data_IF_723691430575
#
_entry.id   IF_723691430575
#
_cell.length_a   1.000
_cell.length_b   1.000
_cell.length_c   1.000
_cell.angle_alpha   90.00
_cell.angle_beta   90.00
_cell.angle_gamma   90.00
#
_symmetry.space_group_name_H-M   'P 1'
#
loop_
_entity.id
_entity.type
_entity.pdbx_description
1 polymer ?
#
# COMPACT_ATOMS: atom_id res chain seq x y z
N UNK A 1 -0.15 -18.03 -9.94
CA UNK A 1 0.17 -17.64 -8.43
C UNK A 1 1.17 -15.82 -8.83
N UNK A 2 0.35 -15.11 -8.00
CA UNK A 2 1.24 -13.79 -8.14
C UNK A 2 1.91 -13.60 -7.56
N UNK A 3 3.40 -12.88 -7.51
CA UNK A 3 4.45 -13.00 -6.66
C UNK A 3 5.07 -11.46 -6.46
N UNK A 4 5.17 -10.74 -5.42
CA UNK A 4 4.94 -10.24 -4.66
C UNK A 4 6.05 -9.64 -4.22
N UNK A 5 6.86 -8.32 -4.17
CA UNK A 5 7.73 -7.45 -3.87
C UNK A 5 7.09 -6.70 -2.73
N UNK A 6 7.68 -6.64 -1.56
CA UNK A 6 7.29 -5.31 -0.16
C UNK A 6 8.24 -4.37 0.13
N UNK A 7 8.00 -3.42 0.04
CA UNK A 7 9.04 -1.85 0.63
C UNK A 7 7.93 -1.86 1.42
N UNK A 8 8.84 -1.89 2.63
CA UNK A 8 8.63 -1.10 3.98
C UNK A 8 9.31 -0.77 4.83
N UNK A 9 9.44 0.41 5.63
CA UNK A 9 10.49 1.35 6.37
C UNK A 9 10.13 1.11 8.17
N UNK A 10 9.03 0.64 8.23
CA UNK A 10 8.58 0.60 9.72
C UNK A 10 7.91 -0.79 10.35
N UNK A 11 7.01 -0.69 11.24
CA UNK A 11 6.36 -1.43 12.19
C UNK A 11 5.62 -2.62 10.88
N UNK A 12 5.21 -1.87 9.99
CA UNK A 12 4.99 -3.53 8.95
C UNK A 12 3.25 -4.01 8.86
N UNK A 13 2.58 -3.13 9.96
CA UNK A 13 1.03 -3.98 9.85
C UNK A 13 0.64 -4.16 8.29
N UNK A 14 -0.11 -3.27 7.26
CA UNK A 14 -0.10 -3.62 6.10
C UNK A 14 0.73 -5.02 5.57
N UNK A 15 2.12 -4.85 5.40
CA UNK A 15 2.65 -5.95 5.23
C UNK A 15 1.98 -7.31 5.87
N UNK A 16 2.36 -7.45 7.51
CA UNK A 16 1.53 -8.54 8.10
C UNK A 16 -0.49 -8.79 7.08
N UNK A 17 -1.09 -7.80 7.27
CA UNK A 17 -2.47 -7.99 6.37
C UNK A 17 -2.38 -9.20 5.01
N UNK A 18 -0.96 -8.53 4.44
CA UNK A 18 -1.27 -9.32 3.36
C UNK A 18 -0.46 -10.45 3.57
N UNK A 19 0.41 -10.88 4.69
CA UNK A 19 0.96 -12.01 4.69
C UNK A 19 -0.53 -13.47 5.13
N UNK A 20 -1.32 -12.53 6.33
CA UNK A 20 -2.34 -13.61 6.78
C UNK A 20 -3.43 -13.92 5.83
N UNK A 21 -3.52 -12.81 4.64
CA UNK A 21 -4.57 -13.01 3.78
C UNK A 21 -3.64 -14.50 2.54
N UNK A 22 -3.00 -14.39 2.68
CA UNK A 22 -2.10 -15.44 1.57
C UNK A 22 -2.03 -16.70 2.31
N UNK A 23 -2.32 -16.93 3.81
CA UNK A 23 -1.71 -17.94 4.58
C UNK A 23 -3.42 -18.45 4.68
N UNK A 24 -4.23 -17.48 4.32
CA UNK A 24 -5.88 -17.91 4.89
C UNK A 24 -6.31 -18.14 3.53
N UNK A 25 -5.41 -18.21 2.47
CA UNK A 25 -5.88 -18.54 0.90
C UNK A 25 -6.66 -17.77 0.45
N UNK A 26 -6.94 -15.99 1.26
CA UNK A 26 -7.97 -14.86 0.36
C UNK A 26 -6.73 -15.16 -0.75
N UNK A 27 -6.02 -14.47 -0.66
CA UNK A 27 -4.88 -14.20 -1.88
C UNK A 27 -4.21 -15.34 -2.35
N UNK A 28 -4.21 -15.98 -3.52
CA UNK A 28 -3.48 -16.31 -4.19
C UNK A 28 -2.27 -15.89 -5.03
N UNK A 29 -1.21 -15.56 -3.89
CA UNK A 29 -0.20 -14.58 -4.00
C UNK A 29 1.46 -15.19 -3.36
N UNK A 30 2.26 -14.79 -3.64
CA UNK A 30 3.70 -15.02 -2.67
C UNK A 30 4.25 -13.98 -2.64
N UNK A 31 4.88 -13.69 -1.45
CA UNK A 31 6.09 -12.72 -1.09
C UNK A 31 7.48 -13.43 -1.43
N UNK A 32 7.70 -12.96 -2.34
CA UNK A 32 9.28 -12.95 -3.14
C UNK A 32 10.50 -12.33 -1.58
N UNK A 33 10.10 -11.15 -1.59
CA UNK A 33 10.99 -10.37 -0.67
C UNK A 33 10.18 -9.18 0.07
N UNK A 34 10.78 -9.21 1.34
CA UNK A 34 10.63 -7.66 1.61
C UNK A 34 12.33 -6.60 1.50
N UNK A 35 12.08 -5.59 1.15
CA UNK A 35 13.04 -4.71 1.23
C UNK A 35 12.35 -3.69 1.87
N UNK A 36 13.50 -3.01 2.63
CA UNK A 36 13.56 -1.95 3.74
C UNK A 36 15.16 -1.06 3.41
N UNK A 37 14.66 0.21 3.78
CA UNK A 37 15.65 1.29 3.86
C UNK A 37 15.95 1.60 5.57
N UNK A 38 15.33 0.80 6.50
CA UNK A 38 15.83 0.82 7.96
C UNK A 38 15.80 -0.58 8.55
N UNK A 39 17.42 -0.25 9.20
CA UNK A 39 17.61 -1.90 9.28
C UNK A 39 16.65 -2.80 10.78
N UNK A 40 16.26 -1.16 11.56
CA UNK A 40 15.68 -1.29 12.63
C UNK A 40 14.11 -1.66 12.04
N UNK A 41 13.28 -1.87 11.25
CA UNK A 41 12.39 -2.03 11.26
C UNK A 41 11.70 -2.99 11.28
N UNK A 42 10.72 -3.04 12.07
CA UNK A 42 10.22 -4.03 12.83
C UNK A 42 9.03 -5.17 11.35
N UNK A 43 9.13 -4.97 10.40
CA UNK A 43 9.08 -5.03 9.13
C UNK A 43 9.93 -6.50 8.89
N UNK A 44 11.30 -6.44 9.24
CA UNK A 44 11.88 -7.60 9.25
C UNK A 44 11.93 -8.62 10.02
N UNK A 45 11.20 -8.20 11.09
CA UNK A 45 10.61 -9.46 12.17
C UNK A 45 9.49 -10.39 11.46
N UNK A 46 8.79 -9.53 11.37
CA UNK A 46 7.62 -10.13 10.17
C UNK A 46 7.59 -10.92 9.22
N UNK A 47 8.66 -10.91 8.25
CA UNK A 47 9.29 -11.26 7.23
C UNK A 47 9.93 -12.58 7.61
N UNK A 48 11.23 -12.86 8.88
CA UNK A 48 11.91 -13.47 9.27
C UNK A 48 11.03 -14.75 9.85
N UNK A 49 9.59 -13.93 10.73
CA UNK A 49 8.77 -15.43 11.42
C UNK A 49 8.24 -16.01 9.93
N UNK A 50 8.10 -15.19 9.33
CA UNK A 50 7.10 -15.92 7.81
C UNK A 50 8.01 -16.31 6.76
N UNK A 51 9.56 -16.93 7.06
CA UNK A 51 10.11 -16.98 6.01
C UNK A 51 10.83 -15.97 5.24
N UNK A 52 9.97 -15.11 4.88
CA UNK A 52 10.32 -14.72 3.75
C UNK A 52 11.85 -13.58 3.26
N UNK A 53 12.24 -13.85 2.45
CA UNK A 53 13.57 -13.00 2.11
C UNK A 53 13.54 -11.52 2.69
N UNK A 54 14.14 -11.42 3.16
CA UNK A 54 15.03 -9.44 3.00
C UNK A 54 15.84 -8.83 3.20
N UNK A 55 15.84 -7.94 2.29
CA UNK A 55 17.00 -7.08 1.65
C UNK A 55 16.80 -5.57 2.05
N UNK A 56 17.89 -5.09 3.57
CA UNK A 56 18.44 -4.00 3.99
C UNK A 56 18.99 -3.16 2.70
N UNK A 57 18.26 -2.40 2.35
CA UNK A 57 18.91 -1.38 1.13
C UNK A 57 18.81 -0.04 1.43
N UNK A 58 20.30 0.47 2.60
CA UNK A 58 20.39 1.58 2.97
C UNK A 58 20.32 2.77 1.94
N UNK A 59 19.41 3.55 1.44
CA UNK A 59 20.05 4.65 0.79
C UNK A 59 20.92 5.51 0.41
N UNK A 60 21.87 5.73 1.60
CA UNK A 60 22.88 6.64 1.99
C UNK A 60 24.29 5.31 1.67
N UNK A 61 23.94 4.73 0.79
CA UNK A 61 25.01 3.20 0.45
C UNK A 61 25.24 3.31 -1.19
N UNK A 62 24.40 4.02 -1.72
CA UNK A 62 23.71 4.54 -3.14
C UNK A 62 24.82 6.08 -3.38
N UNK A 63 25.60 6.09 -4.13
CA UNK A 63 25.99 7.32 -4.68
C UNK A 63 24.59 8.81 -5.45
N UNK A 64 23.50 8.03 -5.70
CA UNK A 64 22.66 8.88 -6.20
C UNK A 64 21.09 8.25 -5.83
N UNK A 65 20.02 8.55 -6.05
CA UNK A 65 18.53 8.24 -5.91
C UNK A 65 18.27 7.17 -6.77
N UNK A 66 18.21 7.87 -8.11
CA UNK A 66 18.28 6.70 -9.27
C UNK A 66 19.12 5.48 -8.88
N UNK A 67 20.03 5.34 -8.49
CA UNK A 67 20.90 4.33 -8.30
C UNK A 67 20.61 3.59 -7.44
N UNK A 68 20.10 4.01 -6.78
CA UNK A 68 19.31 2.87 -5.41
C UNK A 68 17.98 2.50 -5.81
N UNK A 69 17.44 2.98 -6.49
CA UNK A 69 15.71 3.15 -7.28
C UNK A 69 16.17 1.96 -8.50
N UNK A 70 17.10 1.96 -9.10
CA UNK A 70 16.89 1.05 -10.27
C UNK A 70 18.04 -0.49 -9.52
N UNK A 71 18.28 -0.28 -8.27
CA UNK A 71 18.63 -1.74 -7.59
C UNK A 71 17.72 -2.13 -7.18
N UNK A 72 16.83 -1.56 -6.90
CA UNK A 72 16.01 -2.16 -6.13
C UNK A 72 14.95 -2.87 -7.21
N UNK A 73 15.03 -2.26 -8.19
CA UNK A 73 14.03 -2.88 -9.47
C UNK A 73 14.80 -3.80 -10.17
N UNK A 74 16.21 -4.05 -10.21
CA UNK A 74 16.99 -5.40 -10.55
C UNK A 74 16.81 -6.39 -9.46
N UNK A 75 16.99 -6.43 -8.40
CA UNK A 75 16.42 -6.98 -6.70
C UNK A 75 14.76 -8.03 -6.98
N UNK A 76 14.13 -7.46 -7.28
CA UNK A 76 12.88 -7.42 -7.89
C UNK A 76 13.03 -7.77 -8.81
N UNK A 77 12.83 -7.64 -10.36
CA UNK A 77 12.95 -8.22 -10.99
C UNK A 77 13.96 -9.90 -11.29
N UNK A 78 15.55 -10.08 -10.67
CA UNK A 78 15.79 -10.96 -10.51
C UNK A 78 14.47 -12.10 -9.78
N UNK A 79 14.04 -11.67 -9.12
CA UNK A 79 12.64 -12.45 -8.21
C UNK A 79 11.72 -12.76 -8.74
N UNK A 80 11.08 -12.45 -10.29
CA UNK A 80 10.57 -12.29 -11.09
C UNK A 80 9.26 -11.93 -10.27
N UNK A 81 9.48 -10.65 -9.26
CA UNK A 81 8.18 -9.60 -9.39
C UNK A 81 7.46 -9.23 -10.23
N UNK A 82 6.08 -9.53 -9.94
CA UNK A 82 4.87 -9.26 -10.70
C UNK A 82 4.15 -7.71 -10.42
N UNK A 83 3.99 -7.81 -8.86
CA UNK A 83 3.58 -6.72 -8.36
C UNK A 83 4.51 -6.18 -6.97
N UNK A 84 4.82 -4.86 -7.01
CA UNK A 84 5.77 -4.10 -6.06
C UNK A 84 4.51 -3.31 -4.84
N UNK A 85 4.54 -3.85 -3.65
CA UNK A 85 3.34 -3.06 -2.77
C UNK A 85 4.24 -2.18 -1.82
N UNK A 86 3.83 -0.99 -1.55
CA UNK A 86 4.66 -0.33 -0.61
C UNK A 86 3.24 -0.70 0.89
N UNK A 87 3.75 -1.08 1.61
CA UNK A 87 3.28 -1.30 3.10
C UNK A 87 3.90 -0.45 4.34
N UNK A 88 4.02 0.77 3.88
CA UNK A 88 4.18 2.32 5.02
C UNK A 88 6.01 2.03 4.50
N UNK A 89 5.95 2.45 3.43
CA UNK A 89 7.45 2.56 3.05
C UNK A 89 7.63 4.49 2.91
N UNK A 90 8.45 5.03 3.77
CA UNK A 90 8.40 6.70 3.84
C UNK A 90 9.32 7.50 2.99
N UNK A 91 9.29 6.71 1.62
CA UNK A 91 10.17 7.23 0.67
C UNK A 91 9.01 7.68 -0.46
N UNK A 92 9.43 8.88 -0.96
CA UNK A 92 8.88 9.28 -2.89
C UNK A 92 9.79 8.20 -3.43
N UNK A 93 9.18 7.58 -3.95
CA UNK A 93 9.58 6.03 -5.24
C UNK A 93 10.55 6.92 -5.86
N UNK A 94 11.46 6.70 -6.76
CA UNK A 94 12.51 6.89 -7.82
C UNK A 94 11.67 6.60 -9.08
N UNK A 95 12.33 7.41 -10.16
CA UNK A 95 11.64 6.88 -11.66
C UNK A 95 11.93 5.73 -12.51
N UNK A 96 13.07 5.15 -11.89
CA UNK A 96 13.70 3.59 -12.56
C UNK A 96 12.75 3.05 -11.96
N UNK A 97 12.38 3.02 -10.83
CA UNK A 97 11.40 1.70 -10.11
C UNK A 97 9.70 1.59 -10.57
N UNK A 98 9.55 3.37 -11.23
CA UNK A 98 8.38 3.70 -11.47
C UNK A 98 7.77 3.28 -12.81
N UNK A 99 9.18 3.57 -13.74
CA UNK A 99 9.05 3.20 -14.99
C UNK A 99 9.03 1.56 -15.27
N UNK A 100 10.06 0.75 -14.60
CA UNK A 100 10.18 -0.56 -14.46
C UNK A 100 8.43 -1.44 -14.05
N UNK A 101 8.25 -0.97 -13.54
CA UNK A 101 7.24 -1.56 -12.85
C UNK A 101 6.06 -0.36 -12.81
N UNK A 102 5.71 0.31 -14.16
CA UNK A 102 4.30 1.04 -14.21
C UNK A 102 2.95 0.38 -14.56
N UNK A 103 2.19 0.50 -13.35
CA UNK A 103 0.92 -0.06 -13.44
C UNK A 103 1.04 -1.29 -12.69
N UNK A 104 2.11 -1.62 -11.87
CA UNK A 104 2.78 -2.85 -10.77
C UNK A 104 3.26 -2.55 -9.67
N UNK A 105 3.27 -1.57 -9.45
CA UNK A 105 3.26 -0.31 -7.34
C UNK A 105 2.07 0.06 -7.34
N UNK A 106 1.43 -0.92 -6.07
CA UNK A 106 0.38 0.28 -5.49
C UNK A 106 1.01 0.30 -4.17
N UNK A 107 0.34 1.61 -3.73
CA UNK A 107 0.24 2.26 -2.38
C UNK A 107 -1.29 2.23 -1.28
N UNK A 108 -0.77 1.92 0.18
CA UNK A 108 -1.53 2.44 0.39
C UNK A 108 -1.79 3.50 1.48
N UNK A 109 -2.61 4.91 1.23
CA UNK A 109 -2.04 6.10 1.99
C UNK A 109 -3.03 6.06 2.82
N UNK A 110 -2.79 6.34 3.83
CA UNK A 110 -4.11 7.19 5.33
C UNK A 110 -4.78 7.70 4.70
N UNK A 111 -5.15 8.75 3.85
CA UNK A 111 -6.20 9.71 3.88
C UNK A 111 -7.02 9.15 2.69
N UNK A 112 -8.28 10.00 2.59
CA UNK A 112 -8.81 10.14 1.10
C UNK A 112 -8.53 10.69 0.06
N UNK A 113 -7.56 10.29 -0.79
CA UNK A 113 -7.23 11.41 -1.78
C UNK A 113 -7.95 11.90 -2.38
N UNK A 114 -7.76 13.50 -3.60
CA UNK A 114 -6.89 14.18 -3.67
C UNK A 114 -6.34 14.68 -1.92
N UNK A 115 -7.14 14.45 -0.88
CA UNK A 115 -6.78 15.38 0.43
C UNK A 115 -5.64 14.40 0.90
N UNK A 116 -4.72 15.31 1.96
CA UNK A 116 -3.58 15.00 2.97
C UNK A 116 -2.69 13.67 2.46
N UNK A 117 -2.11 14.62 1.05
CA UNK A 117 -1.26 14.16 0.16
C UNK A 117 0.17 13.65 1.32
N UNK A 118 1.25 13.01 1.40
CA UNK A 118 2.61 13.05 1.80
C UNK A 118 2.20 12.31 3.22
N UNK A 119 3.07 12.89 4.00
CA UNK A 119 3.50 12.21 5.13
C UNK A 119 2.16 12.94 6.29
N UNK A 120 1.84 11.70 7.14
CA UNK A 120 0.96 12.46 9.01
C UNK A 120 -0.74 12.82 7.46
N UNK A 121 -1.04 11.90 6.93
CA UNK A 121 -2.18 12.20 6.42
C UNK A 121 -3.03 12.24 7.89
N UNK A 122 -3.13 11.34 8.55
CA UNK A 122 -4.28 11.55 9.80
C UNK A 122 -4.17 12.59 10.84
N UNK A 123 -2.94 13.26 11.12
CA UNK A 123 -2.39 14.25 12.03
C UNK A 123 -3.16 15.27 11.14
N UNK A 124 -3.09 15.56 9.91
CA UNK A 124 -3.61 16.54 9.17
C UNK A 124 -5.21 16.46 8.86
N UNK A 125 -6.01 15.35 9.07
CA UNK A 125 -7.17 14.70 8.67
C UNK A 125 -7.49 15.65 10.82
N UNK A 126 -7.14 15.41 11.23
CA UNK A 126 -7.82 15.40 12.32
C UNK A 126 -7.52 17.08 12.57
N UNK A 127 -6.16 17.60 12.60
CA UNK A 127 -5.96 19.37 12.78
C UNK A 127 -6.81 19.84 11.75
N UNK A 128 -7.29 19.67 10.43
CA UNK A 128 -8.60 20.11 9.69
C UNK A 128 -9.59 20.32 10.26
N UNK A 129 -9.82 19.35 11.19
CA UNK A 129 -11.50 18.77 11.37
C UNK A 129 -12.28 18.43 11.25
N UNK A 130 -12.09 17.26 9.69
CA UNK A 130 -13.13 16.75 8.58
C UNK A 130 -13.67 15.79 9.59
N UNK A 131 -15.00 15.40 9.08
CA UNK A 131 -15.89 14.92 9.78
C UNK A 131 -16.02 12.98 9.01
N UNK A 132 -15.32 13.17 7.81
CA UNK A 132 -14.77 12.11 6.87
C UNK A 132 -13.41 11.97 6.68
N UNK A 133 -12.77 10.71 7.76
CA UNK A 133 -11.73 10.49 7.07
C UNK A 133 -11.34 8.77 6.09
N UNK A 134 -10.21 8.40 6.21
CA UNK A 134 -10.51 7.06 5.56
C UNK A 134 -9.11 6.70 5.08
N UNK A 135 -8.52 5.65 4.56
CA UNK A 135 -7.47 5.44 3.18
C UNK A 135 -7.68 4.79 1.58
N UNK A 136 -6.65 5.02 1.40
CA UNK A 136 -6.98 4.72 -0.25
C UNK A 136 -5.83 4.24 -0.70
N UNK A 137 -5.97 3.14 -1.78
CA UNK A 137 -5.27 2.35 -2.17
C UNK A 137 -4.92 2.66 -3.65
N UNK A 138 -3.91 3.04 -3.98
CA UNK A 138 -3.53 3.47 -5.57
C UNK A 138 -2.55 3.07 -6.00
N UNK A 139 -2.01 3.53 -7.29
CA UNK A 139 -0.81 3.21 -8.35
C UNK A 139 -0.26 4.16 -8.31
N UNK A 140 1.10 3.95 -7.69
CA UNK A 140 2.51 4.70 -7.83
C UNK A 140 2.85 5.43 -9.19
N UNK A 141 2.93 6.83 -8.93
CA UNK A 141 3.52 7.44 -10.18
C UNK A 141 4.57 8.74 -9.65
N UNK A 142 4.73 9.30 -11.23
CA UNK A 142 6.65 9.97 -10.07
C UNK A 142 5.86 11.26 -9.21
N UNK A 143 4.88 11.54 -8.97
CA UNK A 143 4.10 12.56 -8.25
C UNK A 143 4.01 11.94 -6.55
N UNK A 144 3.42 12.77 -5.39
CA UNK A 144 3.91 12.28 -4.08
C UNK A 144 1.81 11.86 -3.82
N UNK A 145 1.61 10.48 -3.98
CA UNK A 145 0.27 10.22 -3.94
C UNK A 145 -0.76 10.42 -4.76
N UNK A 146 -0.15 11.15 -6.28
CA UNK A 146 -1.36 11.64 -7.36
C UNK A 146 -1.49 10.31 -8.19
N UNK A 147 -0.93 8.94 -8.26
CA UNK A 147 -1.42 8.21 -9.20
C UNK A 147 -2.75 7.46 -9.29
N UNK A 148 -3.41 6.79 -10.34
CA UNK A 148 -4.31 6.53 -10.26
C UNK A 148 -4.78 5.76 -8.52
N UNK A 149 -6.20 6.00 -8.50
CA UNK A 149 -6.98 5.36 -7.30
C UNK A 149 -7.75 3.83 -7.62
N UNK A 150 -7.73 2.97 -7.24
CA UNK A 150 -7.79 1.36 -6.73
C UNK A 150 -9.17 1.66 -6.22
N UNK A 151 -8.97 1.85 -4.60
CA UNK A 151 -10.31 1.43 -3.69
C UNK A 151 -10.01 2.55 -2.67
N UNK A 152 -11.17 3.23 -2.41
CA UNK A 152 -11.08 4.25 -1.19
C UNK A 152 -12.18 3.55 -0.56
N UNK A 153 -11.86 3.92 1.14
CA UNK A 153 -12.81 3.54 2.52
C UNK A 153 -12.77 4.75 3.25
N UNK A 154 -13.64 4.93 3.59
CA UNK A 154 -14.07 5.93 4.47
C UNK A 154 -14.68 5.76 6.15
N UNK A 155 -14.16 6.18 6.65
CA UNK A 155 -14.48 5.77 8.21
C UNK A 155 -14.79 7.75 8.77
N UNK A 156 -15.69 7.50 10.16
CA UNK A 156 -15.83 8.69 10.33
C UNK A 156 -14.69 9.16 11.31
N UNK A 157 -14.59 11.15 11.39
CA UNK A 157 -13.95 11.15 12.08
C UNK A 157 -14.34 12.12 12.90
N UNK A 158 -14.49 12.08 14.49
CA UNK A 158 -15.09 12.28 15.27
C UNK A 158 -14.56 13.99 16.53
N UNK A 159 -14.79 14.24 17.07
CA UNK A 159 -14.60 15.74 17.40
C UNK A 159 -13.95 15.77 18.13
N UNK A 160 -13.18 14.73 18.82
CA UNK A 160 -12.31 14.08 19.98
C UNK A 160 -11.56 13.32 19.77
N UNK A 161 -11.48 12.93 18.25
CA UNK A 161 -10.40 12.39 17.92
C UNK A 161 -9.06 12.79 18.11
N UNK A 162 -7.66 11.88 18.69
CA UNK A 162 -6.44 12.16 18.40
C UNK A 162 -6.11 11.30 17.03
N UNK A 163 -4.71 11.81 16.89
CA UNK A 163 -4.19 11.09 15.58
C UNK A 163 -4.16 9.83 15.62
N UNK A 164 -3.81 8.85 16.72
CA UNK A 164 -4.48 7.86 17.55
C UNK A 164 -5.27 7.16 16.80
N UNK A 165 -6.57 7.49 17.76
CA UNK A 165 -7.64 7.04 17.85
C UNK A 165 -8.25 6.86 16.01
N UNK A 166 -7.92 7.97 15.24
CA UNK A 166 -8.44 7.50 14.41
C UNK A 166 -7.33 7.43 13.27
N UNK A 167 -6.04 6.97 13.63
CA UNK A 167 -4.91 6.10 12.75
C UNK A 167 -6.02 4.86 13.40
N UNK A 168 -5.69 3.95 14.09
CA UNK A 168 -6.54 3.22 14.70
C UNK A 168 -7.73 2.32 13.61
N UNK A 169 -8.70 3.09 13.44
CA UNK A 169 -9.59 3.24 12.95
C UNK A 169 -9.82 3.47 11.19
N UNK A 170 -8.69 4.20 10.82
CA UNK A 170 -8.73 3.72 9.15
C UNK A 170 -7.61 2.61 8.84
N UNK A 171 -6.44 2.33 9.89
CA UNK A 171 -6.01 0.66 9.52
C UNK A 171 -6.41 -0.25 9.56
N UNK A 172 -8.01 -0.63 10.46
CA UNK A 172 -9.18 -1.53 9.98
C UNK A 172 -9.33 -1.44 8.46
N UNK A 173 -9.43 -0.73 8.32
CA UNK A 173 -10.09 -0.33 6.33
C UNK A 173 -8.93 -0.65 5.24
N UNK A 174 -7.51 -0.14 5.69
CA UNK A 174 -6.06 -0.79 5.44
C UNK A 174 -6.27 -1.79 5.01
N UNK A 175 -6.20 -2.76 6.02
CA UNK A 175 -5.98 -4.00 6.26
C UNK A 175 -6.57 -4.95 5.41
N UNK A 176 -8.07 -4.40 5.22
CA UNK A 176 -9.39 -4.81 4.27
C UNK A 176 -9.04 -4.48 2.86
N UNK A 177 -8.87 -3.26 3.10
CA UNK A 177 -9.05 -3.06 1.17
C UNK A 177 -7.57 -3.03 0.28
N UNK A 178 -6.55 -2.94 1.02
CA UNK A 178 -5.18 -3.43 0.47
C UNK A 178 -5.15 -5.19 -0.08
N UNK A 179 -5.56 -6.13 0.69
CA UNK A 179 -5.83 -6.96 0.34
C UNK A 179 -6.76 -7.56 -0.97
N UNK A 180 -7.73 -6.34 -0.86
CA UNK A 180 -8.73 -6.68 -1.86
C UNK A 180 -8.27 -6.04 -3.15
N UNK A 181 -7.31 -4.78 -3.23
CA UNK A 181 -6.64 -4.36 -4.52
C UNK A 181 -5.84 -5.36 -4.38
N UNK A 182 -5.07 -6.20 -4.04
CA UNK A 182 -4.40 -7.46 -4.74
C UNK A 182 -4.65 -8.54 -5.50
N UNK A 183 -6.05 -8.75 -4.17
CA UNK A 183 -6.40 -9.54 -5.42
C UNK A 183 -7.18 -9.37 -6.44
N UNK A 184 -7.86 -8.08 -6.89
CA UNK A 184 -8.73 -7.48 -7.98
C UNK A 184 -7.71 -7.47 -9.04
N UNK A 185 -6.02 -7.02 -8.67
CA UNK A 185 -5.11 -7.28 -9.33
C UNK A 185 -4.60 -8.70 -10.10
N UNK A 186 -4.70 -9.62 -9.27
CA UNK A 186 -4.23 -11.31 -9.11
C UNK A 186 -5.63 -11.44 -9.84
N UNK A 187 -6.53 -11.59 -10.11
CA UNK A 187 -7.27 -12.04 -10.86
C UNK A 187 -7.69 -11.22 -12.70
N UNK A 188 -7.12 -10.09 -12.82
CA UNK A 188 -6.84 -9.42 -13.98
C UNK A 188 -7.90 -8.21 -13.87
N UNK A 189 -8.38 -7.97 -12.61
CA UNK A 189 -9.72 -7.20 -12.62
C UNK A 189 -9.73 -5.76 -12.74
N UNK A 190 -8.51 -5.11 -12.94
CA UNK A 190 -8.13 -3.98 -12.80
C UNK A 190 -7.26 -3.31 -14.40
N UNK A 191 -8.25 -2.43 -14.60
CA UNK A 191 -7.65 -1.74 -16.25
C UNK A 191 -7.74 -0.33 -15.76
N UNK A 192 -6.17 0.15 -16.46
CA UNK A 192 -6.15 1.55 -16.08
C UNK A 192 -6.53 2.38 -17.14
N UNK A 193 -7.18 3.66 -17.30
CA UNK A 193 -7.48 3.79 -18.44
C UNK A 193 -7.64 5.38 -17.81
N UNK A 194 -6.09 6.28 -18.91
CA UNK A 194 -6.06 7.33 -18.50
C UNK A 194 -5.68 7.52 -16.90
N UNK A 195 -6.37 8.36 -15.88
CA UNK A 195 -6.39 8.83 -14.53
C UNK A 195 -7.49 7.60 -14.01
N UNK A 196 -7.93 6.91 -14.51
CA UNK A 196 -9.41 5.91 -14.02
C UNK A 196 -9.12 4.49 -13.76
N UNK A 197 -8.84 4.21 -13.01
CA UNK A 197 -9.08 2.67 -13.03
C UNK A 197 -10.91 2.07 -12.67
N UNK A 198 -10.52 1.06 -13.73
CA UNK A 198 -11.57 0.48 -13.67
C UNK A 198 -11.86 -1.13 -13.65
N UNK A 199 -12.57 -1.43 -12.36
CA UNK A 199 -12.54 -2.47 -12.20
C UNK A 199 -14.09 -3.58 -12.45
N UNK A 200 -13.42 -4.61 -13.52
CA UNK A 200 -14.87 -5.68 -13.74
C UNK A 200 -15.16 -6.26 -12.74
N UNK A 201 -16.57 -5.95 -12.27
CA UNK A 201 -17.16 -6.50 -11.32
C UNK A 201 -17.65 -7.88 -12.14
N UNK A 202 -17.81 -9.01 -10.80
CA UNK A 202 -18.67 -10.29 -11.26
C UNK A 202 -19.68 -9.23 -10.66
N UNK A 203 -21.45 -10.01 -11.45
CA UNK A 203 -22.40 -9.10 -11.14
C UNK A 203 -23.03 -9.04 -9.84
N UNK A 204 -22.22 -9.26 -8.43
CA UNK A 204 -22.74 -9.87 -7.50
C UNK A 204 -22.07 -9.08 -6.53
N UNK A 205 -21.04 -8.17 -6.69
CA UNK A 205 -20.13 -7.56 -5.87
C UNK A 205 -19.53 -5.93 -6.35
N UNK A 206 -20.71 -4.99 -5.28
CA UNK A 206 -20.73 -3.81 -5.45
C UNK A 206 -19.40 -3.58 -4.80
N UNK A 207 -18.33 -2.67 -5.16
CA UNK A 207 -16.90 -2.33 -4.83
C UNK A 207 -17.19 -1.36 -4.13
N UNK A 208 -18.32 -0.50 -3.79
CA UNK A 208 -18.42 0.83 -2.65
C UNK A 208 -18.33 0.14 -1.50
N UNK A 209 -17.23 0.29 -0.74
CA UNK A 209 -16.89 0.06 0.85
C UNK A 209 -17.08 1.40 1.43
N UNK A 210 -18.47 1.81 1.02
CA UNK A 210 -18.94 2.92 2.58
C UNK A 210 -18.82 1.58 3.90
N UNK A 211 -18.59 1.89 4.87
CA UNK A 211 -19.21 0.95 6.12
C UNK A 211 -20.26 1.22 6.29
N UNK A 212 -20.86 -0.07 6.59
CA UNK A 212 -22.42 -0.14 7.07
C UNK A 212 -22.74 0.65 7.56
N UNK A 213 -23.94 1.63 7.55
CA UNK A 213 -23.87 2.63 8.33
C UNK A 213 -24.49 2.05 9.76
N UNK A 214 -23.67 2.07 10.43
CA UNK A 214 -24.39 2.13 11.97
C UNK A 214 -25.29 2.89 11.90
N UNK A 215 -26.44 2.53 12.61
CA UNK A 215 -28.02 2.97 12.77
C UNK A 215 -27.46 3.80 14.00
N UNK A 216 -27.13 5.54 14.13
CA UNK A 216 -27.19 6.55 14.77
C UNK A 216 -28.78 6.59 15.65
#
# INVERSE_FOLDING_TARGET
MLTLGVLASGRGSNFQSIIDNIKSGYLNAKIAVLITDNSDAYAIERARNNNIETLVLIPKNFPEKDSYYRHIADELKKRSVDLVILAGFMRVVGRPLIERFKYRIMNIHPALLPSFPGLHGQKQAVEYGVKIAGCTVHFVDEGVDTGPIIIQSAVPAYEDDTEDSLSERILKEEHRIFPLAVKLFSEGRIKVKGRKVLIESKREEAVITNPPHSKI
#
